data_IF_264360543110
#
_entry.id   IF_264360543110
#
_cell.length_a   1.000
_cell.length_b   1.000
_cell.length_c   1.000
_cell.angle_alpha   90.00
_cell.angle_beta   90.00
_cell.angle_gamma   90.00
#
_symmetry.space_group_name_H-M   'P 1'
#
loop_
_entity.id
_entity.type
_entity.pdbx_description
1 polymer ?
#
# COMPACT_ATOMS: atom_id res chain seq x y z
N UNK A 1 -16.75 9.94 6.37
CA UNK A 1 -15.70 9.28 5.52
C UNK A 1 -14.65 9.85 4.95
N UNK A 2 -13.39 8.85 5.69
CA UNK A 2 -11.96 9.42 5.98
C UNK A 2 -11.64 9.95 4.24
N UNK A 3 -11.01 10.99 4.52
CA UNK A 3 -10.55 12.00 2.89
C UNK A 3 -9.88 11.35 2.10
N UNK A 4 -8.52 10.87 2.49
CA UNK A 4 -7.71 9.56 1.92
C UNK A 4 -8.57 8.64 0.56
N UNK A 5 -9.47 8.32 1.37
CA UNK A 5 -10.16 6.75 0.96
C UNK A 5 -11.42 7.77 -0.55
N UNK A 6 -12.24 8.86 0.15
CA UNK A 6 -12.27 9.44 -1.01
C UNK A 6 -11.68 9.96 -2.12
N UNK A 7 -10.46 10.55 -1.89
CA UNK A 7 -9.44 10.57 -3.08
C UNK A 7 -9.10 9.78 -3.96
N UNK A 8 -8.69 8.69 -2.80
CA UNK A 8 -8.63 7.51 -3.97
C UNK A 8 -9.43 6.70 -4.34
N UNK A 9 -10.75 6.93 -4.50
CA UNK A 9 -11.70 6.29 -5.16
C UNK A 9 -11.61 7.39 -6.01
N UNK A 10 -11.95 8.72 -5.67
CA UNK A 10 -12.27 9.43 -7.39
C UNK A 10 -11.25 9.54 -7.90
N UNK A 11 -10.01 9.75 -7.61
CA UNK A 11 -8.94 9.00 -8.55
C UNK A 11 -8.98 7.84 -9.39
N UNK A 12 -9.83 7.18 -9.05
CA UNK A 12 -9.93 5.64 -9.39
C UNK A 12 -8.70 5.02 -9.55
N UNK A 13 -8.49 5.01 -8.61
CA UNK A 13 -7.02 4.30 -7.45
C UNK A 13 -7.50 2.86 -6.59
N UNK A 14 -6.78 1.98 -6.97
CA UNK A 14 -6.64 0.78 -5.76
C UNK A 14 -5.67 0.77 -5.18
N UNK A 15 -6.22 0.27 -3.39
CA UNK A 15 -4.86 0.19 -2.38
C UNK A 15 -4.33 -1.30 -2.56
N UNK A 16 -3.19 -0.97 -2.75
CA UNK A 16 -1.84 -2.69 -2.00
C UNK A 16 -2.48 -3.31 -0.77
N UNK A 17 -2.18 -4.42 -1.04
CA UNK A 17 -3.45 -5.17 -0.32
C UNK A 17 -1.63 -6.03 0.36
N UNK A 18 -1.27 -6.12 1.43
CA UNK A 18 0.31 -6.86 1.85
C UNK A 18 -0.57 -8.10 2.65
N UNK A 19 -0.02 -9.21 2.00
CA UNK A 19 -0.09 -10.66 2.98
C UNK A 19 0.83 -10.62 4.11
N UNK A 20 1.07 -10.34 4.43
CA UNK A 20 2.09 -10.40 5.90
C UNK A 20 2.40 -8.46 6.49
N UNK A 21 1.60 -8.11 6.94
CA UNK A 21 1.12 -6.66 6.95
C UNK A 21 1.84 -6.26 8.50
N UNK A 22 3.01 -6.20 8.33
CA UNK A 22 3.85 -5.69 9.67
C UNK A 22 4.01 -3.81 9.59
N UNK A 23 2.82 -3.43 8.75
CA UNK A 23 2.87 -1.91 9.07
C UNK A 23 3.02 -1.05 10.26
N UNK A 24 3.68 0.09 10.65
CA UNK A 24 3.51 0.75 11.65
C UNK A 24 1.70 0.80 11.59
N UNK A 25 1.18 0.84 13.18
CA UNK A 25 0.12 1.13 13.02
C UNK A 25 0.23 2.72 14.47
N UNK A 26 -0.83 4.07 14.42
CA UNK A 26 -1.25 4.59 15.34
C UNK A 26 -2.80 4.57 15.66
N UNK A 27 -2.98 3.87 16.79
CA UNK A 27 -4.62 4.32 17.12
C UNK A 27 -4.73 2.69 16.51
N UNK A 28 -4.24 1.66 16.26
CA UNK A 28 -4.72 0.10 15.72
C UNK A 28 -4.95 0.56 14.09
N UNK A 29 -4.62 1.74 13.52
CA UNK A 29 -5.06 1.65 11.73
C UNK A 29 -3.34 2.09 11.26
N UNK A 30 -3.06 1.27 10.36
CA UNK A 30 -2.22 1.66 9.54
C UNK A 30 -1.77 3.28 8.72
N UNK A 31 -0.57 3.45 8.66
CA UNK A 31 -0.24 4.96 8.58
C UNK A 31 0.37 5.16 6.93
N UNK A 32 0.74 4.08 6.62
CA UNK A 32 0.82 4.23 5.05
C UNK A 32 0.47 3.02 4.01
N UNK A 33 0.54 3.73 3.08
CA UNK A 33 -0.16 3.08 2.04
C UNK A 33 0.47 3.52 0.26
N UNK A 34 0.31 2.40 -0.28
CA UNK A 34 0.17 2.12 -1.55
C UNK A 34 -0.75 2.51 -1.99
N UNK A 35 -1.02 2.94 -3.37
CA UNK A 35 -2.54 3.37 -4.40
C UNK A 35 -2.15 2.90 -5.84
N UNK A 36 -2.14 2.85 -6.62
CA UNK A 36 -2.04 2.12 -7.78
C UNK A 36 -3.23 2.05 -8.77
N UNK A 37 -3.00 2.71 -10.17
CA UNK A 37 -4.07 2.07 -11.26
C UNK A 37 -3.74 1.67 -12.58
N UNK A 38 -4.22 1.15 -13.12
CA UNK A 38 -3.69 0.58 -14.48
C UNK A 38 -2.59 -0.84 -14.74
N UNK A 39 -2.30 -0.89 -13.27
CA UNK A 39 -1.20 -2.30 -13.37
C UNK A 39 -2.22 -3.31 -12.03
N UNK A 40 -0.99 -4.77 -12.66
CA UNK A 40 -1.46 -5.62 -11.95
C UNK A 40 -0.49 -5.79 -10.55
N UNK A 41 -0.31 -6.39 -9.30
CA UNK A 41 0.56 -6.19 -8.29
C UNK A 41 1.17 -7.79 -8.39
N UNK A 42 2.12 -8.07 -8.86
CA UNK A 42 2.66 -9.38 -8.44
C UNK A 42 3.25 -9.77 -7.10
N UNK A 43 3.79 -8.85 -6.91
CA UNK A 43 4.22 -9.57 -4.83
C UNK A 43 4.08 -7.92 -4.28
N UNK A 44 3.46 -8.04 -2.70
CA UNK A 44 3.60 -6.80 -1.72
C UNK A 44 3.94 -7.26 -0.53
N UNK A 45 4.89 -6.67 -0.35
CA UNK A 45 5.48 -7.42 1.32
C UNK A 45 5.61 -5.88 1.86
N UNK A 46 6.31 -6.04 3.52
CA UNK A 46 6.67 -4.97 4.10
C UNK A 46 8.27 -5.37 4.83
N UNK A 47 8.66 -5.31 4.81
CA UNK A 47 10.03 -5.02 5.08
C UNK A 47 10.43 -4.54 6.61
N UNK A 48 10.34 -5.68 6.90
CA UNK A 48 10.63 -5.35 8.64
C UNK A 48 12.31 -4.70 9.38
N UNK A 49 12.60 -4.00 9.61
CA UNK A 49 13.64 -3.12 10.10
C UNK A 49 14.02 -2.62 10.61
N UNK A 50 15.19 -2.22 11.69
CA UNK A 50 15.22 -0.74 12.62
C UNK A 50 15.85 0.36 12.13
N UNK A 51 16.15 0.66 10.79
CA UNK A 51 16.93 1.56 10.12
C UNK A 51 16.00 2.90 10.16
N UNK A 52 14.53 2.63 10.14
CA UNK A 52 13.59 3.59 10.64
C UNK A 52 12.60 3.50 11.28
N UNK A 53 11.99 4.39 11.65
CA UNK A 53 10.85 4.17 12.63
C UNK A 53 9.69 3.57 11.82
N UNK A 54 9.47 3.75 10.36
CA UNK A 54 8.93 2.87 9.62
C UNK A 54 8.89 1.38 8.88
N UNK A 55 8.82 0.67 8.55
CA UNK A 55 9.06 -0.48 8.08
C UNK A 55 9.25 0.25 6.32
N UNK A 56 9.74 -0.07 5.55
CA UNK A 56 9.71 -0.45 4.00
C UNK A 56 8.24 -0.87 3.49
N UNK A 57 7.70 -0.66 2.38
CA UNK A 57 6.90 -1.26 1.76
C UNK A 57 7.18 -1.29 0.32
N UNK A 58 7.30 -2.90 0.05
CA UNK A 58 7.91 -3.34 -1.28
C UNK A 58 6.51 -4.04 -1.96
N UNK A 59 6.53 -2.96 -3.53
CA UNK A 59 5.33 -3.43 -4.30
C UNK A 59 5.94 -4.17 -5.64
N UNK A 60 5.34 -4.89 -6.25
CA UNK A 60 6.36 -5.29 -7.63
C UNK A 60 4.83 -4.76 -8.36
N UNK A 61 4.95 -4.45 -9.62
CA UNK A 61 4.32 -4.17 -10.49
C UNK A 61 4.28 -5.17 -11.51
N UNK A 62 3.47 -5.19 -12.55
CA UNK A 62 3.47 -5.97 -13.52
C UNK A 62 2.27 -4.65 -14.93
N UNK A 63 3.04 -4.71 -16.02
CA UNK A 63 1.74 -4.45 -16.63
C UNK A 63 0.89 -5.11 -17.10
N UNK A 64 -0.45 -4.63 -16.96
CA UNK A 64 -1.33 -5.30 -17.65
C UNK A 64 -1.41 -5.81 -19.32
N UNK A 65 -1.34 -6.80 -19.71
CA UNK A 65 -0.83 -7.12 -21.27
C UNK A 65 -2.49 -6.84 -21.57
N UNK A 66 -2.43 -6.11 -22.54
CA UNK A 66 -3.58 -5.71 -23.36
C UNK A 66 -4.77 -6.62 -23.82
#
# INVERSE_FOLDING_TARGET
MNALYRFAREMSLRQVRFTDDQRRRAFGRPLDFVFYRGLNVSEASVLVTRASDHNPLLVEFQSRQA
#
